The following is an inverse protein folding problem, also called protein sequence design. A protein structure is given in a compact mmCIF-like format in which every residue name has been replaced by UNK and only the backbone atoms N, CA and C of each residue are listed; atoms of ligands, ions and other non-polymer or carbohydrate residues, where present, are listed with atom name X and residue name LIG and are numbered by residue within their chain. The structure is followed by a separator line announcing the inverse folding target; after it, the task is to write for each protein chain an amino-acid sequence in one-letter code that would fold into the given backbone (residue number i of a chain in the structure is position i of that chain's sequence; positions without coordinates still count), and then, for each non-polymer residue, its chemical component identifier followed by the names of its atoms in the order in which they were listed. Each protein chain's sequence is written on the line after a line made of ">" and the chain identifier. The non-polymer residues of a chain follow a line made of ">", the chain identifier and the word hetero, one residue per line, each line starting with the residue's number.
data_IF_337663520054
#
_entry.id   IF_337663520054
#
_cell.length_a   1.000
_cell.length_b   1.000
_cell.length_c   1.000
_cell.angle_alpha   90.00
_cell.angle_beta   90.00
_cell.angle_gamma   90.00
#
_symmetry.space_group_name_H-M   'P 1'
#
loop_
_entity.id
_entity.type
_entity.pdbx_description
1 polymer ?
#
# COMPACT_ATOMS: atom_id res chain seq x y z
N UNK A 1 -26.05 -3.66 -7.70
CA UNK A 1 -25.01 -4.03 -7.44
C UNK A 1 -24.68 -3.85 -6.14
N UNK A 2 -23.83 -5.42 -5.94
CA UNK A 2 -23.60 -5.42 -4.32
C UNK A 2 -22.31 -4.57 -3.77
N UNK A 3 -22.33 -3.23 -2.98
CA UNK A 3 -21.14 -3.13 -2.53
C UNK A 3 -21.01 -4.22 -1.44
N UNK A 4 -19.80 -4.68 -2.17
CA UNK A 4 -19.18 -5.42 -0.82
C UNK A 4 -18.74 -4.83 0.59
N UNK A 5 -18.42 -5.46 1.65
CA UNK A 5 -18.57 -4.49 2.75
C UNK A 5 -16.86 -4.35 2.52
N UNK A 6 -17.02 -2.99 2.66
CA UNK A 6 -15.41 -2.67 2.89
C UNK A 6 -14.68 -3.05 4.33
N UNK A 7 -13.73 -4.29 3.96
CA UNK A 7 -12.34 -4.52 5.28
C UNK A 7 -11.64 -3.67 5.24
N UNK A 8 -12.21 -2.50 6.76
CA UNK A 8 -11.26 -1.70 7.30
C UNK A 8 -10.00 -3.04 7.84
N UNK A 9 -9.16 -2.60 7.08
CA UNK A 9 -7.76 -3.49 7.63
C UNK A 9 -7.55 -2.19 8.85
N UNK A 10 -6.79 -2.73 10.02
CA UNK A 10 -6.45 -2.05 10.91
C UNK A 10 -4.94 -2.21 10.67
N UNK A 11 -4.26 -2.82 9.45
CA UNK A 11 -2.58 -2.62 9.52
C UNK A 11 -1.87 -1.31 8.84
N UNK A 12 -1.09 -1.28 9.33
CA UNK A 12 -0.06 0.08 8.94
C UNK A 12 0.58 -1.05 7.40
N UNK A 13 1.44 0.11 6.51
CA UNK A 13 2.00 -0.84 5.57
C UNK A 13 3.23 -1.51 5.67
N UNK A 14 3.60 -1.30 7.18
CA UNK A 14 5.08 -2.19 7.30
C UNK A 14 4.61 -3.98 8.07
N UNK A 15 3.07 -3.87 8.66
CA UNK A 15 2.43 -4.86 9.11
C UNK A 15 2.29 -5.69 8.16
N UNK A 16 1.43 -4.92 6.81
CA UNK A 16 1.49 -5.71 5.71
C UNK A 16 2.62 -6.32 4.63
N UNK A 17 3.71 -5.18 4.67
CA UNK A 17 4.87 -6.01 3.73
C UNK A 17 5.79 -6.69 4.34
N UNK A 18 5.99 -6.22 5.36
CA UNK A 18 7.52 -7.02 6.03
C UNK A 18 7.41 -8.19 6.61
N UNK A 19 6.21 -9.22 6.83
CA UNK A 19 5.45 -10.59 6.95
C UNK A 19 6.21 -10.92 5.58
N UNK A 20 5.79 -10.58 4.57
CA UNK A 20 6.21 -11.07 3.17
C UNK A 20 8.05 -10.93 2.35
N UNK A 21 7.57 -12.07 1.98
CA UNK A 21 9.02 -12.12 1.19
C UNK A 21 10.09 -10.73 0.55
N UNK A 22 11.21 -10.91 0.90
CA UNK A 22 11.96 -9.22 0.16
C UNK A 22 11.22 -7.72 0.94
N UNK A 23 10.25 -8.16 1.88
CA UNK A 23 9.46 -6.92 2.48
C UNK A 23 8.79 -6.54 1.54
N UNK A 24 8.13 -7.28 0.54
CA UNK A 24 6.63 -7.13 -0.51
C UNK A 24 7.06 -6.16 -1.99
N UNK A 25 8.94 -6.37 -1.73
CA UNK A 25 8.93 -6.22 -3.52
C UNK A 25 8.20 -6.72 -4.85
N UNK A 26 7.71 -5.68 -5.06
CA UNK A 26 6.92 -6.37 -6.24
C UNK A 26 5.36 -5.55 -6.16
N UNK A 27 5.23 -6.39 -4.85
CA UNK A 27 3.65 -6.16 -4.39
C UNK A 27 2.82 -4.45 -5.10
N UNK A 28 1.86 -5.10 -5.06
CA UNK A 28 0.75 -3.45 -4.87
C UNK A 28 0.05 -3.63 -3.41
N UNK A 29 0.12 -2.37 -3.09
CA UNK A 29 -0.44 -2.13 -1.83
C UNK A 29 -1.81 -0.84 -1.98
N UNK A 30 -2.50 -0.93 -1.52
CA UNK A 30 -3.92 0.52 -1.30
C UNK A 30 -4.25 0.36 0.11
N UNK A 31 -4.84 1.41 0.01
CA UNK A 31 -5.60 2.10 1.43
C UNK A 31 -6.99 2.05 1.22
N UNK A 32 -7.76 1.61 2.40
CA UNK A 32 -9.39 1.99 2.08
C UNK A 32 -9.87 3.28 2.14
N UNK A 33 -9.19 4.27 2.11
CA UNK A 33 -9.73 6.05 1.44
C UNK A 33 -10.19 5.72 0.18
N UNK A 34 -9.12 4.58 -0.48
CA UNK A 34 -9.35 4.95 -2.04
C UNK A 34 -10.98 3.93 -2.38
N UNK A 35 -10.95 3.22 -1.32
CA UNK A 35 -12.30 1.97 -2.13
C UNK A 35 -13.42 2.54 -2.60
N UNK A 36 -13.88 4.10 -2.38
CA UNK A 36 -14.43 4.52 -3.05
C UNK A 36 -14.54 5.15 -4.72
N UNK A 37 -13.00 4.63 -5.20
CA UNK A 37 -12.79 5.06 -6.79
C UNK A 37 -13.63 3.20 -7.18
N UNK A 38 -13.96 3.70 -8.84
CA UNK A 38 -14.22 2.76 -8.67
C UNK A 38 -13.16 1.75 -10.00
N UNK A 39 -11.87 3.13 -10.15
CA UNK A 39 -10.77 2.68 -10.94
C UNK A 39 -9.61 2.19 -9.70
N UNK A 40 -8.50 1.43 -10.57
CA UNK A 40 -7.63 0.58 -9.26
C UNK A 40 -7.07 2.15 -8.68
N UNK A 41 -6.67 1.89 -7.37
CA UNK A 41 -5.64 2.72 -6.69
C UNK A 41 -5.02 2.32 -6.13
N UNK A 42 -3.37 1.62 -6.09
CA UNK A 42 -2.57 1.49 -5.84
C UNK A 42 -1.32 2.02 -5.51
N UNK A 43 -0.44 1.54 -4.31
CA UNK A 43 1.16 1.87 -5.00
C UNK A 43 1.62 0.33 -5.35
N UNK A 44 2.70 -0.03 -6.39
CA UNK A 44 3.63 -1.06 -6.53
C UNK A 44 4.84 -0.32 -5.87
N UNK A 45 5.06 -1.79 -4.91
CA UNK A 45 6.13 -1.39 -4.34
C UNK A 45 7.29 -1.70 -4.71
N UNK A 46 8.50 -0.47 -4.69
CA UNK A 46 9.67 -0.85 -5.23
C UNK A 46 10.81 -1.04 -4.41
N UNK A 47 10.75 -0.36 -3.02
CA UNK A 47 12.04 -0.32 -2.25
C UNK A 47 11.19 -0.44 -0.72
N UNK A 48 11.72 -1.34 0.09
CA UNK A 48 11.69 -0.96 1.15
C UNK A 48 12.81 -0.59 2.62
N UNK A 49 12.89 0.22 3.42
CA UNK A 49 13.66 0.05 4.47
C UNK A 49 13.32 0.58 5.77
N UNK A 50 12.92 -0.42 6.36
CA UNK A 50 11.83 -1.09 7.71
C UNK A 50 13.38 -0.19 8.82
N UNK A 51 12.90 0.48 9.67
CA UNK A 51 13.67 0.31 10.79
C UNK A 51 14.18 -1.15 11.77
N UNK A 52 14.85 -1.14 12.60
CA UNK A 52 15.54 -2.34 12.72
C UNK A 52 14.48 -3.18 13.57
N UNK A 53 13.28 -2.33 14.33
CA UNK A 53 11.84 -3.10 15.00
C UNK A 53 10.87 -3.39 13.97
N UNK A 54 11.32 -3.36 12.87
CA UNK A 54 10.05 -3.24 11.50
C UNK A 54 8.90 -2.76 11.81
N UNK A 55 8.53 -1.61 12.64
CA UNK A 55 7.53 -1.19 13.10
C UNK A 55 7.02 0.19 12.10
N UNK A 56 8.09 0.69 11.46
CA UNK A 56 8.05 1.85 10.81
C UNK A 56 9.45 2.14 9.34
N UNK A 57 9.60 3.05 8.99
CA UNK A 57 10.76 3.65 8.21
C UNK A 57 10.44 3.98 6.85
N UNK A 58 11.32 3.94 5.69
CA UNK A 58 10.66 4.33 4.77
C UNK A 58 10.57 3.57 3.53
N UNK A 59 8.85 3.84 2.77
CA UNK A 59 8.66 2.50 1.49
C UNK A 59 8.52 4.11 0.63
N UNK A 60 8.79 3.13 -0.63
CA UNK A 60 8.77 3.36 -1.82
C UNK A 60 8.15 3.11 -3.19
N UNK A 61 7.53 4.05 -3.39
CA UNK A 61 7.01 2.82 -5.03
C UNK A 61 6.83 3.64 -6.42
N UNK A 62 5.87 3.24 -6.97
CA UNK A 62 5.28 3.87 -8.39
C UNK A 62 3.35 3.89 -8.10
N UNK A 63 3.01 4.69 -7.79
CA UNK A 63 1.73 5.34 -7.62
C UNK A 63 0.29 5.50 -8.90
N UNK A 64 -0.19 4.26 -8.62
CA UNK A 64 -1.26 4.48 -10.08
C UNK A 64 -2.72 4.84 -8.45
N UNK A 65 -2.72 5.90 -9.72
CA UNK A 65 -4.26 6.88 -9.37
C UNK A 65 -5.49 6.74 -10.04
N UNK A 66 -6.85 5.76 -9.71
CA UNK A 66 -7.78 6.10 -10.37
C UNK A 66 -6.95 5.72 -11.69
N UNK A 67 -6.38 4.55 -11.79
CA UNK A 67 -5.52 3.44 -13.27
C UNK A 67 -4.64 4.54 -13.86
N UNK A 68 -3.96 5.48 -13.71
CA UNK A 68 -3.39 6.34 -14.50
C UNK A 68 -1.79 6.22 -13.50
N UNK A 69 -0.97 5.30 -14.21
CA UNK A 69 0.68 5.12 -13.20
C UNK A 69 1.26 6.95 -13.43
N UNK A 70 1.91 7.10 -12.44
CA UNK A 70 3.21 8.01 -12.48
C UNK A 70 4.31 7.01 -12.56
N UNK A 71 5.15 7.17 -13.66
CA UNK A 71 6.45 6.69 -14.35
C UNK A 71 7.22 6.81 -12.93
N UNK A 72 7.04 7.79 -12.47
CA UNK A 72 8.36 8.07 -11.61
C UNK A 72 8.41 7.57 -9.94
N UNK A 73 9.34 6.67 -9.68
CA UNK A 73 9.61 6.15 -8.20
C UNK A 73 8.95 7.44 -7.19
N UNK A 74 8.21 7.21 -6.10
CA UNK A 74 8.08 8.06 -5.16
C UNK A 74 7.75 7.63 -3.77
N UNK A 75 8.01 8.63 -2.72
CA UNK A 75 7.96 7.89 -1.25
C UNK A 75 6.61 7.71 -1.26
N UNK A 76 6.10 6.91 -0.21
CA UNK A 76 4.82 6.17 0.00
C UNK A 76 4.31 7.54 1.57
N UNK A 77 3.25 8.06 0.96
CA UNK A 77 2.81 9.11 2.06
C UNK A 77 2.11 7.81 3.02
N UNK A 78 2.01 8.76 4.20
CA UNK A 78 1.09 8.32 5.22
C UNK A 78 1.28 6.71 5.53
N UNK A 79 2.41 6.08 5.77
CA UNK A 79 2.48 4.48 5.68
C UNK A 79 2.46 4.07 6.81
N UNK A 80 1.95 4.87 7.85
CA UNK A 80 1.88 4.52 8.98
C UNK A 80 -0.04 4.51 9.55
N UNK A 81 0.02 4.85 8.66
CA UNK A 81 -2.04 4.84 8.94
C UNK A 81 -2.77 3.35 8.22
N UNK A 82 -3.22 3.30 9.41
CA UNK A 82 -4.16 1.88 9.99
C UNK A 82 -5.32 1.35 8.52
N UNK A 83 -4.85 1.64 7.85
CA UNK A 83 -6.25 0.86 6.55
C UNK A 83 -5.45 0.79 5.27
N UNK A 84 -3.86 0.17 5.33
CA UNK A 84 -3.30 -0.79 4.30
C UNK A 84 -3.46 -1.91 4.25
N UNK A 85 -3.61 -2.51 3.58
CA UNK A 85 -3.42 -3.67 3.34
C UNK A 85 -3.40 -4.36 1.09
N UNK A 86 -2.58 -5.01 1.06
CA UNK A 86 -2.23 -5.73 -0.22
C UNK A 86 -3.33 -5.49 -1.14
N UNK A 87 -3.62 -4.97 -2.34
CA UNK A 87 -4.29 -4.76 -3.11
C UNK A 87 -4.39 -6.25 -3.78
N UNK A 88 -5.81 -6.66 -4.18
CA UNK A 88 -6.26 -7.83 -4.69
C UNK A 88 -6.07 -7.77 -6.19
#
# INVERSE_FOLDING_TARGET
>A
MSGAPVRKSLSNVFQVLCPTRDYGLGKKVTRGIWDKFAEPTYWEVTRVRPSPDLKHGKVYGRFTFRGKTDPVEKRINGPLKKDWRIAQ
#
